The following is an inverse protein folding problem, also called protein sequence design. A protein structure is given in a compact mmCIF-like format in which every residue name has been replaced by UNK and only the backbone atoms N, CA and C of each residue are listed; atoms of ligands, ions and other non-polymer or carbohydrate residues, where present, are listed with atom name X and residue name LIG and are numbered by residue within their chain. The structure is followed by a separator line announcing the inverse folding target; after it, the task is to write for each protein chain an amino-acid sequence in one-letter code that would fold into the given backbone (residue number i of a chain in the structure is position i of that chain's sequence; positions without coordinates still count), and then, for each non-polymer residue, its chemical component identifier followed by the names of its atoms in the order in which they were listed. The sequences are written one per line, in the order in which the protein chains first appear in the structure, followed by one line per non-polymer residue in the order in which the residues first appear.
data_IF_941555454253
#
_entry.id   IF_941555454253
#
_cell.length_a   1.000
_cell.length_b   1.000
_cell.length_c   1.000
_cell.angle_alpha   90.00
_cell.angle_beta   90.00
_cell.angle_gamma   90.00
#
_symmetry.space_group_name_H-M   'P 1'
#
loop_
_entity.id
_entity.type
_entity.pdbx_description
1 polymer ?
#
# COMPACT_ATOMS: atom_id res chain seq x y z
N UNK A 1 8.71 -6.87 13.98
CA UNK A 1 9.51 -6.50 12.71
C UNK A 1 10.72 -6.12 12.28
N UNK A 2 11.28 -5.73 11.57
CA UNK A 2 12.59 -5.06 10.73
C UNK A 2 12.18 -4.24 9.62
N UNK A 3 13.09 -3.16 9.52
CA UNK A 3 12.98 -2.61 8.22
C UNK A 3 15.00 -2.50 7.77
N UNK A 4 14.86 -2.03 6.43
CA UNK A 4 16.64 -2.02 5.80
C UNK A 4 16.95 -0.86 6.40
N UNK A 5 18.32 -0.47 6.54
CA UNK A 5 18.46 0.26 7.01
C UNK A 5 18.52 1.49 6.48
N UNK A 6 18.79 2.97 6.87
CA UNK A 6 18.23 3.69 6.40
C UNK A 6 16.78 3.94 5.36
N UNK A 7 15.68 3.12 6.46
CA UNK A 7 14.48 2.62 5.55
C UNK A 7 13.70 2.80 6.91
N UNK A 8 12.38 3.27 6.79
CA UNK A 8 10.68 3.51 7.38
C UNK A 8 10.13 1.97 7.10
N UNK A 9 8.89 1.62 7.39
CA UNK A 9 7.96 1.12 7.07
C UNK A 9 7.26 1.59 6.43
N UNK A 10 6.44 1.53 5.46
CA UNK A 10 5.84 1.89 4.25
C UNK A 10 6.39 3.03 3.05
N UNK A 11 7.87 2.72 3.02
CA UNK A 11 8.55 2.98 2.93
C UNK A 11 8.25 2.62 1.40
N UNK A 12 8.94 3.11 0.02
CA UNK A 12 8.41 2.32 -1.24
C UNK A 12 9.85 1.74 -1.70
N UNK A 13 10.13 0.64 -2.42
CA UNK A 13 11.07 -0.41 -2.03
C UNK A 13 11.31 0.06 -4.26
N UNK A 14 10.05 -0.50 -4.79
CA UNK A 14 9.83 -0.52 -6.44
C UNK A 14 8.28 0.32 -6.57
N UNK A 15 9.01 1.51 -7.49
CA UNK A 15 7.76 2.36 -6.98
C UNK A 15 6.78 2.09 -9.01
N UNK A 16 5.75 2.61 -8.62
CA UNK A 16 4.77 2.76 -9.89
C UNK A 16 5.70 3.26 -11.03
N UNK A 17 5.07 2.65 -12.37
CA UNK A 17 5.33 3.70 -13.52
C UNK A 17 4.46 4.94 -13.62
N UNK A 18 5.07 6.00 -14.15
CA UNK A 18 4.05 7.23 -14.31
C UNK A 18 2.88 7.08 -14.69
N UNK A 19 2.71 6.18 -15.48
CA UNK A 19 1.36 6.31 -16.48
C UNK A 19 1.00 4.55 -17.10
N UNK A 20 0.06 4.56 -17.23
CA UNK A 20 -0.78 2.87 -17.17
C UNK A 20 -2.27 3.26 -18.57
N UNK A 21 -2.28 1.96 -18.48
CA UNK A 21 -3.57 2.12 -19.57
C UNK A 21 -4.69 1.37 -18.95
N UNK A 22 -6.05 1.65 -19.65
CA UNK A 22 -6.81 0.33 -18.62
C UNK A 22 -6.42 -0.78 -18.94
N UNK A 23 -6.48 -2.05 -18.59
CA UNK A 23 -6.36 -3.13 -18.55
C UNK A 23 -4.68 -3.69 -17.99
N UNK A 24 -4.09 -2.44 -17.73
CA UNK A 24 -2.75 -3.02 -17.32
C UNK A 24 -2.93 -3.11 -15.75
N UNK A 25 -1.83 -3.31 -15.26
CA UNK A 25 -1.50 -3.67 -14.05
C UNK A 25 -0.46 -2.32 -13.16
N UNK A 26 -1.47 -1.72 -12.51
CA UNK A 26 -0.50 -0.68 -11.37
C UNK A 26 0.86 -1.56 -10.38
N UNK A 27 1.86 -1.90 -10.22
CA UNK A 27 2.70 -2.53 -9.30
C UNK A 27 3.24 -1.84 -8.23
N UNK A 28 3.55 -1.72 -7.01
CA UNK A 28 4.39 -1.25 -6.19
C UNK A 28 4.42 -2.10 -4.78
N UNK A 29 5.70 -1.71 -4.67
CA UNK A 29 6.65 -2.78 -3.59
C UNK A 29 6.94 -1.55 -2.49
N UNK A 30 6.43 -2.10 -1.44
CA UNK A 30 6.80 -1.21 0.38
C UNK A 30 7.78 -2.40 1.08
N UNK A 31 7.82 -1.13 2.60
CA UNK A 31 8.50 -2.00 3.12
C UNK A 31 7.95 -2.30 3.83
N UNK A 32 7.46 -3.71 4.35
CA UNK A 32 6.64 -4.42 4.97
C UNK A 32 6.34 -4.62 6.56
N UNK A 33 4.92 -4.68 7.42
CA UNK A 33 5.43 -5.50 8.21
C UNK A 33 4.28 -7.08 8.35
N UNK A 34 4.18 -7.87 9.27
CA UNK A 34 3.75 -8.89 9.28
C UNK A 34 2.52 -8.15 9.08
N UNK A 35 1.27 -9.22 8.44
CA UNK A 35 -0.18 -8.45 8.58
C UNK A 35 -0.74 -8.77 9.51
N UNK A 36 -0.62 -10.54 9.96
CA UNK A 36 -1.05 -10.63 11.47
C UNK A 36 -1.20 -9.17 12.54
N UNK A 37 0.07 -8.79 12.61
CA UNK A 37 0.04 -7.47 13.68
C UNK A 37 -1.68 -6.49 13.59
N UNK A 38 -2.00 -6.28 12.49
CA UNK A 38 -3.09 -5.27 12.10
C UNK A 38 -4.33 -6.01 12.42
N UNK A 39 -4.47 -7.53 12.43
CA UNK A 39 -5.68 -8.16 12.42
C UNK A 39 -5.74 -8.13 14.14
N UNK A 40 -4.87 -8.13 14.89
CA UNK A 40 -4.95 -8.12 16.17
C UNK A 40 -5.68 -6.37 16.74
N UNK A 41 -5.75 -5.81 16.21
CA UNK A 41 -6.03 -4.45 16.64
C UNK A 41 -7.29 -3.52 15.88
N UNK A 42 -7.57 -3.98 14.84
CA UNK A 42 -8.98 -3.18 14.01
C UNK A 42 -9.66 -4.63 13.38
N UNK A 43 -11.08 -4.31 13.56
CA UNK A 43 -11.72 -4.99 12.76
C UNK A 43 -12.59 -4.68 11.94
N UNK A 44 -12.00 -3.49 11.11
CA UNK A 44 -12.63 -2.67 10.17
C UNK A 44 -11.10 -2.18 9.32
N UNK A 45 -10.40 -3.24 9.40
CA UNK A 45 -9.03 -2.46 8.45
C UNK A 45 -8.68 -2.59 7.26
N UNK A 46 -8.17 -1.92 6.38
CA UNK A 46 -7.81 -1.87 4.60
C UNK A 46 -6.50 -1.65 5.07
N UNK A 47 -5.81 -3.08 4.14
CA UNK A 47 -4.48 -2.97 3.98
C UNK A 47 -4.00 -2.44 2.83
N UNK A 48 -4.75 -1.83 1.99
CA UNK A 48 -4.05 -0.89 0.82
C UNK A 48 -5.60 0.32 0.50
N UNK A 49 -5.12 0.92 -0.24
CA UNK A 49 -6.26 1.25 -0.83
C UNK A 49 -6.14 2.33 -2.41
N UNK A 50 -6.75 2.09 -3.60
CA UNK A 50 -6.06 3.02 -4.65
C UNK A 50 -7.26 4.45 -4.77
N UNK A 51 -6.43 5.48 -4.69
CA UNK A 51 -7.12 6.93 -4.62
C UNK A 51 -7.00 7.57 -6.08
N UNK A 52 -7.92 8.12 -6.50
CA UNK A 52 -7.85 9.23 -7.44
C UNK A 52 -8.29 10.67 -7.23
N UNK A 53 -6.94 11.23 -7.84
CA UNK A 53 -6.66 13.09 -7.26
C UNK A 53 -8.18 13.57 -7.91
N UNK A 54 -8.75 14.63 -7.14
CA UNK A 54 -10.31 15.41 -8.03
C UNK A 54 -9.74 16.90 -7.89
N UNK A 55 -9.63 17.56 -9.04
CA UNK A 55 -8.72 18.99 -8.82
C UNK A 55 -10.40 19.81 -8.31
N UNK A 56 -11.27 19.39 -8.36
CA UNK A 56 -12.58 20.23 -7.67
C UNK A 56 -12.25 20.66 -6.27
N UNK A 57 -11.74 19.61 -5.47
CA UNK A 57 -11.74 20.08 -4.55
C UNK A 57 -10.25 19.89 -3.88
N UNK A 58 -9.46 19.18 -4.90
CA UNK A 58 -8.09 19.25 -4.44
C UNK A 58 -7.85 18.32 -3.45
N UNK A 59 -8.31 17.35 -3.32
CA UNK A 59 -8.53 16.06 -2.79
C UNK A 59 -8.24 14.41 -3.59
N UNK A 60 -8.31 13.88 -2.36
CA UNK A 60 -7.56 11.98 -3.38
C UNK A 60 -9.04 11.50 -2.59
N UNK A 61 -9.73 10.80 -3.23
CA UNK A 61 -10.76 9.56 -3.17
C UNK A 61 -10.85 8.25 -3.46
N UNK A 62 -10.95 7.36 -2.07
CA UNK A 62 -10.76 5.82 -2.13
C UNK A 62 -11.98 5.90 -3.63
N UNK A 63 -11.16 5.02 -4.35
CA UNK A 63 -11.87 3.93 -5.54
C UNK A 63 -11.88 3.09 -5.39
N UNK A 64 -10.71 2.17 -4.62
CA UNK A 64 -10.68 0.62 -4.56
C UNK A 64 -9.89 0.60 -3.26
N UNK A 65 -10.52 -0.61 -2.62
CA UNK A 65 -9.71 -1.18 -1.22
C UNK A 65 -9.23 -2.55 -1.53
N UNK A 66 -8.74 -3.53 -0.50
CA UNK A 66 -8.74 -4.57 0.11
C UNK A 66 -9.45 -5.40 -0.51
N UNK A 67 -10.97 -4.91 -0.38
CA UNK A 67 -11.92 -6.01 -0.43
C UNK A 67 -12.43 -6.19 -2.10
N UNK A 68 -11.92 -5.23 -3.08
CA UNK A 68 -12.29 -4.68 -4.60
C UNK A 68 -11.52 -5.65 -5.05
N UNK A 69 -11.88 -6.75 -5.84
CA UNK A 69 -11.57 -7.77 -6.71
C UNK A 69 -10.48 -7.41 -8.33
N UNK A 70 -10.33 -5.91 -8.17
CA UNK A 70 -9.18 -5.99 -8.93
C UNK A 70 -7.71 -5.36 -8.28
N UNK A 71 -7.99 -5.57 -7.00
CA UNK A 71 -6.89 -5.43 -6.27
C UNK A 71 -5.66 -6.80 -5.40
N UNK A 72 -4.59 -6.69 -5.08
CA UNK A 72 -4.54 -7.92 -5.20
C UNK A 72 -3.25 -7.59 -3.44
N UNK A 73 -3.10 -8.19 -2.58
CA UNK A 73 -2.30 -7.83 -1.35
C UNK A 73 -1.27 -8.52 -1.10
N UNK A 74 0.37 -9.01 -1.89
CA UNK A 74 1.10 -9.73 -1.46
C UNK A 74 2.14 -9.52 0.13
N UNK A 75 2.33 -10.20 0.92
CA UNK A 75 3.37 -10.41 1.96
C UNK A 75 4.11 -11.38 1.67
N UNK A 76 5.46 -11.09 1.41
CA UNK A 76 6.62 -11.28 1.54
C UNK A 76 7.41 -11.98 2.47
N UNK A 77 7.75 -12.53 3.25
CA UNK A 77 8.47 -12.59 4.24
C UNK A 77 9.60 -12.79 3.58
N UNK A 78 11.24 -11.96 4.87
CA UNK A 78 12.36 -11.77 4.18
C UNK A 78 13.19 -12.08 4.95
N UNK A 79 14.71 -12.32 5.73
CA UNK A 79 15.36 -12.47 6.53
C UNK A 79 15.45 -11.15 7.39
N UNK A 80 15.80 -12.03 9.14
CA UNK A 80 16.25 -10.88 9.97
C UNK A 80 14.69 -10.28 10.43
N UNK A 81 13.77 -10.50 10.36
CA UNK A 81 12.73 -10.27 10.45
C UNK A 81 11.85 -8.72 9.72
N UNK A 82 12.37 -8.66 8.80
CA UNK A 82 12.08 -7.63 7.68
C UNK A 82 10.90 -8.59 6.69
N UNK A 83 10.14 -8.02 6.09
CA UNK A 83 9.48 -8.27 5.19
C UNK A 83 9.12 -7.48 3.99
N UNK A 84 8.43 -7.48 2.60
CA UNK A 84 7.90 -6.68 1.59
C UNK A 84 6.36 -6.73 1.67
N UNK A 85 5.63 -5.75 1.15
CA UNK A 85 4.56 -5.85 0.67
C UNK A 85 3.95 -5.24 -0.95
N UNK A 86 3.62 -6.24 -1.74
CA UNK A 86 3.41 -5.86 -2.97
C UNK A 86 1.97 -5.88 -3.61
N UNK A 87 1.48 -4.73 -3.68
CA UNK A 87 0.29 -4.28 -3.92
C UNK A 87 0.40 -4.07 -5.36
N UNK A 88 -0.89 -4.78 -5.79
CA UNK A 88 -1.03 -4.64 -7.51
C UNK A 88 -2.66 -4.30 -7.62
N UNK A 89 -3.05 -3.16 -8.50
CA UNK A 89 -4.25 -2.63 -8.93
C UNK A 89 -4.57 -3.35 -10.43
N UNK A 90 -4.99 -4.09 -10.78
CA UNK A 90 -5.52 -4.56 -11.98
C UNK A 90 -6.34 -3.71 -12.67
N UNK A 91 -6.30 -2.62 -13.18
CA UNK A 91 -6.97 -1.05 -13.97
C UNK A 91 -8.44 -1.51 -14.97
N UNK A 92 -9.75 -1.90 -14.27
CA UNK A 92 -10.50 -2.47 -14.54
C UNK A 92 -10.91 -1.79 -15.78
N UNK A 93 -11.94 -2.14 -17.01
CA UNK A 93 -12.11 -1.70 -18.09
C UNK A 93 -13.66 -0.34 -17.61
N UNK A 94 -13.24 0.57 -18.23
CA UNK A 94 -14.25 1.59 -17.26
C UNK A 94 -13.17 2.87 -16.24
N UNK A 95 -12.13 2.11 -16.27
CA UNK A 95 -11.75 3.27 -15.01
C UNK A 95 -11.70 4.44 -16.00
N UNK A 96 -11.47 5.65 -15.10
CA UNK A 96 -11.83 7.35 -15.29
C UNK A 96 -10.16 7.43 -15.91
N UNK A 97 -10.06 7.98 -16.56
CA UNK A 97 -8.87 9.30 -16.97
C UNK A 97 -8.72 9.84 -15.61
N UNK A 98 -7.25 9.72 -15.32
CA UNK A 98 -6.87 10.55 -14.36
C UNK A 98 -5.65 10.72 -13.54
N UNK A 99 -5.52 10.98 -12.72
CA UNK A 99 -4.16 11.06 -11.35
C UNK A 99 -4.21 10.00 -10.54
N UNK A 100 -3.81 8.94 -10.23
CA UNK A 100 -4.21 7.61 -9.26
C UNK A 100 -2.97 7.83 -7.96
N UNK A 101 -3.23 7.12 -6.65
CA UNK A 101 -1.75 6.38 -6.16
C UNK A 101 -2.67 5.40 -5.66
N UNK A 102 -1.36 4.64 -5.06
CA UNK A 102 -1.83 3.51 -3.85
C UNK A 102 -1.34 3.98 -2.38
N UNK A 103 -2.02 3.21 -1.69
CA UNK A 103 -1.51 3.54 -0.28
C UNK A 103 -1.46 2.09 0.11
N UNK A 104 -0.39 1.82 1.24
CA UNK A 104 -0.27 0.87 1.89
C UNK A 104 -0.59 1.43 3.59
N UNK A 105 -1.12 0.09 4.29
CA UNK A 105 -1.62 0.81 5.88
C UNK A 105 -1.33 -0.50 6.39
N UNK A 106 -0.48 -0.50 8.09
CA UNK A 106 0.06 -1.73 8.61
C UNK A 106 0.20 -1.55 9.82
N UNK A 107 0.50 -2.02 10.41
CA UNK A 107 0.99 -2.52 11.79
C UNK A 107 2.19 -2.66 12.00
N UNK A 108 3.33 -2.61 12.69
CA UNK A 108 4.40 -3.32 12.86
C UNK A 108 4.48 -3.65 14.20
N UNK A 109 5.16 -5.15 14.72
CA UNK A 109 5.08 -5.28 16.57
C UNK A 109 6.82 -4.63 16.78
N UNK A 110 6.34 -3.68 17.98
CA UNK A 110 7.44 -3.72 18.69
C UNK A 110 7.87 -4.45 20.18
N UNK A 111 8.80 -4.32 20.63
CA UNK A 111 9.14 -5.16 21.76
C UNK A 111 10.20 -3.96 22.49
N UNK A 112 9.85 -3.08 22.88
CA UNK A 112 11.02 -2.31 23.57
C UNK A 112 11.32 -3.27 25.27
N UNK A 113 13.11 -2.89 25.43
CA UNK A 113 13.60 -3.51 26.60
C UNK A 113 12.39 -3.34 27.73
N UNK A 114 12.18 -4.66 28.75
CA UNK A 114 11.39 -4.42 29.87
C UNK A 114 9.67 -4.14 29.44
N UNK A 115 9.36 -4.13 28.63
CA UNK A 115 7.51 -3.86 28.03
C UNK A 115 7.28 -4.84 27.56
N UNK A 116 5.46 -4.71 27.57
CA UNK A 116 4.77 -5.85 26.24
C UNK A 116 5.16 -5.39 24.71
N UNK A 117 5.26 -6.09 23.72
CA UNK A 117 5.39 -6.41 22.78
C UNK A 117 3.74 -5.55 22.14
N UNK A 118 4.20 -3.98 21.71
CA UNK A 118 3.04 -2.95 21.50
C UNK A 118 2.90 -3.15 19.56
N UNK A 119 1.71 -2.89 18.95
CA UNK A 119 1.51 -2.41 17.70
C UNK A 119 1.45 -1.11 17.53
N UNK A 120 2.05 -0.66 16.56
CA UNK A 120 2.23 0.57 16.26
C UNK A 120 1.91 0.58 14.66
N UNK A 121 0.60 1.58 14.18
CA UNK A 121 0.50 1.80 12.97
C UNK A 121 1.52 2.64 12.27
N UNK A 122 1.44 2.36 10.77
CA UNK A 122 1.90 3.12 9.98
C UNK A 122 1.27 2.90 8.52
N UNK A 123 1.89 4.15 7.47
CA UNK A 123 1.02 3.95 6.29
C UNK A 123 2.29 4.15 5.07
N UNK A 124 2.40 3.82 4.01
CA UNK A 124 3.10 4.11 2.47
C UNK A 124 2.44 4.66 1.91
N UNK A 125 2.67 5.65 0.85
CA UNK A 125 2.39 6.13 -0.02
C UNK A 125 2.94 6.19 -1.45
N UNK A 126 2.80 5.10 -2.44
CA UNK A 126 3.02 5.69 -4.24
C UNK A 126 3.53 6.67 -4.20
N UNK A 127 4.77 7.06 -5.40
CA UNK A 127 4.33 8.27 -6.07
C UNK A 127 2.94 8.44 -7.17
N UNK A 128 2.14 9.55 -7.20
CA UNK A 128 1.74 9.62 -8.24
C UNK A 128 1.20 9.79 -9.63
N UNK A 129 0.74 8.76 -10.62
CA UNK A 129 0.50 8.20 -11.51
C UNK A 129 -0.40 8.49 -12.28
N UNK A 130 -0.82 8.63 -13.71
CA UNK A 130 -1.74 8.91 -14.42
C UNK A 130 -2.19 7.68 -15.21
N UNK A 131 -3.25 7.57 -15.57
CA UNK A 131 -4.24 6.36 -16.16
C UNK A 131 -4.72 7.44 -17.36
N UNK A 132 -3.88 6.86 -18.58
CA UNK A 132 -4.37 7.21 -19.97
C UNK A 132 -4.85 6.97 -20.88
N UNK A 133 -5.50 7.48 -22.20
CA UNK A 133 -5.94 6.46 -23.36
C UNK A 133 -5.21 6.10 -24.55
N UNK A 134 -3.62 6.67 -24.29
CA UNK A 134 -3.16 6.70 -25.60
C UNK A 134 -2.54 5.00 -25.31
#
# INVERSE_FOLDING_TARGET
DRVPVNKTFGDVLQEVRQQYRVGEVAEVTFVGANPRTSAENATEHNFLTVERYTNISDSWHVVQNDASWDTRFYWTKGYFGRSNVTIEWHIPPGTELGVYRIRYFGHYRKKPPKSHAVSIPFEGTSSAFEITSL
#
